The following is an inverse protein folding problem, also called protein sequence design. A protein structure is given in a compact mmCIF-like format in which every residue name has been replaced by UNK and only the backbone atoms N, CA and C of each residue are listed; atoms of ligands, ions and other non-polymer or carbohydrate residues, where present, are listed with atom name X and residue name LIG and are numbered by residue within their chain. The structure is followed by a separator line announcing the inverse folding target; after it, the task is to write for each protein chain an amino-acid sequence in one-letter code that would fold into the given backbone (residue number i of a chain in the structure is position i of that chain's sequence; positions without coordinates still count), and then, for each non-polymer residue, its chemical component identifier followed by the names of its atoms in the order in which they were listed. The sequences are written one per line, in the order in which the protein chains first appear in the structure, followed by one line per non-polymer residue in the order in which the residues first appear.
data_IF_434407318026
#
_entry.id   IF_434407318026
#
_cell.length_a   1.000
_cell.length_b   1.000
_cell.length_c   1.000
_cell.angle_alpha   90.00
_cell.angle_beta   90.00
_cell.angle_gamma   90.00
#
_symmetry.space_group_name_H-M   'P 1'
#
loop_
_entity.id
_entity.type
_entity.pdbx_description
1 polymer ?
#
# COMPACT_ATOMS: atom_id res chain seq x y z
N UNK A 1 -3.34 4.84 10.75
CA UNK A 1 -2.04 4.57 10.46
C UNK A 1 -1.47 5.31 8.95
N UNK A 2 -1.06 6.30 9.32
CA UNK A 2 -0.36 6.54 8.09
C UNK A 2 0.78 5.58 6.94
N UNK A 3 1.24 5.83 5.83
CA UNK A 3 2.31 5.23 5.09
C UNK A 3 3.47 5.89 4.80
N UNK A 4 4.72 5.53 4.98
CA UNK A 4 5.71 6.75 4.24
C UNK A 4 6.49 5.45 3.54
N UNK A 5 7.20 5.80 2.71
CA UNK A 5 8.08 5.11 1.88
C UNK A 5 9.30 5.89 1.84
N UNK A 6 10.40 5.21 1.96
CA UNK A 6 11.51 5.41 1.71
C UNK A 6 12.54 5.09 0.45
N UNK A 7 12.83 5.84 -0.03
CA UNK A 7 14.43 5.15 -1.24
C UNK A 7 15.72 5.10 -0.18
N UNK A 8 16.47 3.90 -0.23
CA UNK A 8 18.01 4.06 0.40
C UNK A 8 18.46 3.25 -0.97
N UNK A 9 19.93 3.50 -0.79
CA UNK A 9 20.94 2.46 -1.39
C UNK A 9 21.24 1.24 -1.35
N UNK A 10 21.37 0.24 -1.66
CA UNK A 10 21.63 -0.86 -1.62
C UNK A 10 22.17 -1.37 -0.31
N UNK A 11 23.43 -0.88 -0.15
CA UNK A 11 24.10 -1.33 1.12
C UNK A 11 23.84 -0.41 2.18
N UNK A 12 23.01 0.31 2.04
CA UNK A 12 22.17 1.55 3.28
C UNK A 12 21.06 0.24 3.71
N UNK A 13 20.49 -0.55 2.95
CA UNK A 13 19.55 -1.22 3.50
C UNK A 13 19.67 -2.54 4.18
N UNK A 14 20.98 -2.78 3.34
CA UNK A 14 21.79 -3.93 4.07
C UNK A 14 22.66 -3.68 5.76
N UNK A 15 22.78 -2.14 5.54
CA UNK A 15 22.82 -1.75 6.98
C UNK A 15 21.86 -1.61 8.02
N UNK A 16 20.89 -1.30 7.76
CA UNK A 16 19.41 -1.04 8.62
C UNK A 16 19.16 -2.81 8.80
N UNK A 17 18.93 -4.05 8.12
CA UNK A 17 18.72 -5.03 7.82
C UNK A 17 19.56 -5.31 9.23
N UNK A 18 20.98 -5.26 9.36
CA UNK A 18 21.89 -5.28 10.49
C UNK A 18 21.27 -4.69 11.51
N UNK A 19 20.82 -3.58 12.09
CA UNK A 19 20.42 -2.92 12.77
C UNK A 19 21.46 -1.65 12.76
N UNK A 20 22.12 -1.35 11.86
CA UNK A 20 22.77 -0.07 11.32
C UNK A 20 21.43 1.03 11.26
N UNK A 21 22.15 2.32 10.96
CA UNK A 21 21.44 3.48 10.90
C UNK A 21 21.70 3.17 8.97
N UNK A 22 20.67 4.45 8.52
CA UNK A 22 20.98 4.99 6.90
C UNK A 22 20.05 6.43 6.90
N UNK A 23 20.43 6.77 5.65
CA UNK A 23 20.21 8.31 5.75
C UNK A 23 19.66 7.90 4.09
N UNK A 24 17.56 8.23 4.20
CA UNK A 24 16.90 7.86 3.06
C UNK A 24 17.55 8.81 1.75
N UNK A 25 17.53 8.59 0.34
CA UNK A 25 17.71 9.24 -0.98
C UNK A 25 16.48 9.77 -0.61
N UNK A 26 15.38 9.74 -0.96
CA UNK A 26 14.01 9.92 -1.14
C UNK A 26 12.88 9.50 0.06
N UNK A 27 11.65 10.34 0.53
CA UNK A 27 10.71 9.96 0.89
C UNK A 27 9.59 10.15 0.47
N UNK A 28 8.69 9.32 0.45
CA UNK A 28 6.94 9.88 -0.28
C UNK A 28 6.09 9.63 0.89
N UNK A 29 5.01 10.63 1.11
CA UNK A 29 4.12 10.15 2.26
C UNK A 29 3.14 9.81 1.57
N UNK A 30 2.32 8.79 2.05
CA UNK A 30 1.16 8.10 1.04
C UNK A 30 -0.11 8.97 1.72
N UNK A 31 -0.12 9.14 2.85
CA UNK A 31 -0.86 9.10 4.71
C UNK A 31 -1.83 7.90 4.87
N UNK A 32 -3.03 8.37 4.53
CA UNK A 32 -3.91 7.34 4.58
C UNK A 32 -4.23 6.38 3.63
N UNK A 33 -4.04 6.55 2.53
CA UNK A 33 -4.81 6.18 1.30
C UNK A 33 -4.24 4.64 0.58
N UNK A 34 -2.56 4.14 1.47
CA UNK A 34 -2.09 2.91 1.07
C UNK A 34 -3.18 1.99 0.84
N UNK A 35 -3.90 1.58 1.75
CA UNK A 35 -4.87 0.82 1.99
C UNK A 35 -6.41 0.70 0.10
N UNK A 36 -6.83 1.65 -0.17
CA UNK A 36 -7.30 2.16 -0.70
C UNK A 36 -6.35 2.04 -2.01
N UNK A 37 -5.00 2.77 -2.30
CA UNK A 37 -4.42 2.39 -3.13
C UNK A 37 -4.10 0.61 -3.73
N UNK A 38 -3.94 0.06 -2.43
CA UNK A 38 -3.56 -1.40 -2.79
C UNK A 38 -4.92 -1.97 -3.60
N UNK A 39 -6.27 -1.59 -2.69
CA UNK A 39 -7.27 -2.03 -3.46
C UNK A 39 -7.63 -1.54 -5.34
N UNK A 40 -6.93 -0.56 -5.29
CA UNK A 40 -7.46 0.17 -6.66
C UNK A 40 -6.60 -0.65 -7.87
N UNK A 41 -5.11 -0.92 -6.94
CA UNK A 41 -4.14 -1.33 -7.69
C UNK A 41 -4.33 -3.19 -8.01
N UNK A 42 -5.25 -3.73 -6.87
CA UNK A 42 -4.77 -5.21 -6.79
C UNK A 42 -6.18 -5.54 -6.82
N UNK A 43 -7.41 -5.08 -7.09
CA UNK A 43 -8.68 -5.52 -6.51
C UNK A 43 -9.32 -6.06 -5.29
N UNK A 44 -8.33 -5.89 -4.32
CA UNK A 44 -8.33 -6.27 -2.42
C UNK A 44 -7.59 -5.29 -2.16
N UNK A 45 -8.16 -5.25 -0.47
CA UNK A 45 -7.59 -4.59 0.60
C UNK A 45 -6.22 -5.37 1.22
N UNK A 46 -5.35 -4.38 2.04
CA UNK A 46 -4.77 -5.70 2.69
C UNK A 46 -4.96 -6.05 3.43
N UNK A 47 -5.91 -6.04 4.38
CA UNK A 47 -6.49 -6.66 5.30
C UNK A 47 -7.20 -7.88 4.77
N UNK A 48 -7.91 -7.72 3.81
CA UNK A 48 -8.21 -9.24 2.40
C UNK A 48 -7.17 -10.11 2.79
N UNK A 49 -6.21 -9.54 2.22
CA UNK A 49 -4.46 -10.16 1.71
C UNK A 49 -4.05 -10.55 2.79
N UNK A 50 -4.05 -10.17 4.24
CA UNK A 50 -3.20 -10.38 5.22
C UNK A 50 -3.89 -11.63 5.67
N UNK A 51 -5.82 -11.28 5.72
CA UNK A 51 -6.73 -12.16 6.20
C UNK A 51 -6.54 -13.54 5.60
N UNK A 52 -5.81 -13.82 4.31
CA UNK A 52 -6.11 -14.48 3.42
C UNK A 52 -4.68 -15.49 3.70
N UNK A 53 -3.76 -15.36 4.49
CA UNK A 53 -2.02 -15.50 4.67
C UNK A 53 -1.43 -15.20 2.92
N UNK A 54 -1.88 -14.01 2.24
CA UNK A 54 -1.37 -14.13 0.77
C UNK A 54 -0.12 -12.91 1.06
N UNK A 55 -0.26 -12.47 2.08
CA UNK A 55 1.08 -11.20 2.04
C UNK A 55 1.70 -11.94 1.92
N UNK A 56 2.92 -11.09 0.70
CA UNK A 56 4.14 -11.65 0.53
C UNK A 56 4.47 -12.97 -0.04
N UNK A 57 3.12 -14.01 -0.10
CA UNK A 57 3.24 -15.21 -0.60
C UNK A 57 2.69 -15.04 -2.13
N UNK A 58 1.87 -13.68 -2.71
CA UNK A 58 1.16 -13.45 -4.04
C UNK A 58 2.08 -12.53 -4.67
N UNK A 59 2.85 -13.29 -5.82
CA UNK A 59 3.93 -12.56 -6.89
C UNK A 59 2.86 -11.62 -7.70
N UNK A 60 2.61 -10.53 -6.95
CA UNK A 60 1.68 -9.59 -7.94
C UNK A 60 3.01 -7.93 -7.24
N UNK A 61 3.67 -7.81 -8.28
CA UNK A 61 4.37 -6.42 -8.16
C UNK A 61 3.77 -4.83 -7.93
N UNK A 62 2.22 -4.76 -8.70
CA UNK A 62 1.48 -3.87 -7.85
C UNK A 62 1.09 -4.00 -6.42
N UNK A 63 0.97 -5.22 -5.77
CA UNK A 63 1.11 -5.41 -4.39
C UNK A 63 2.37 -4.84 -3.54
N UNK A 64 3.31 -5.13 -4.31
CA UNK A 64 4.70 -5.00 -3.86
C UNK A 64 4.48 -3.48 -3.65
N UNK A 65 4.36 -2.82 -4.66
CA UNK A 65 4.75 -1.30 -4.21
C UNK A 65 3.93 -0.58 -3.25
N UNK A 66 2.95 -0.86 -2.49
CA UNK A 66 2.44 -0.80 -1.58
C UNK A 66 3.37 -1.50 -0.34
N UNK A 67 3.36 -2.52 -0.09
CA UNK A 67 4.02 -3.19 0.54
C UNK A 67 4.96 -3.80 0.54
N UNK A 68 5.99 -3.93 -0.32
CA UNK A 68 7.36 -4.46 -0.77
C UNK A 68 7.31 -5.79 -0.63
N UNK A 69 8.15 -7.09 -0.69
CA UNK A 69 8.15 -8.31 -0.62
C UNK A 69 8.69 -8.98 0.61
N UNK A 70 9.20 -8.45 1.60
CA UNK A 70 10.14 -8.81 2.68
C UNK A 70 10.26 -7.92 4.12
N UNK A 71 9.80 -8.50 5.15
CA UNK A 71 10.16 -7.43 6.22
C UNK A 71 11.77 -7.45 7.07
N UNK A 72 11.70 -6.44 7.31
CA UNK A 72 12.99 -5.94 8.15
C UNK A 72 12.66 -6.20 9.67
N UNK A 73 13.52 -6.68 10.42
CA UNK A 73 13.59 -6.82 12.01
C UNK A 73 13.59 -8.35 12.35
N UNK A 74 13.68 -8.32 13.54
CA UNK A 74 13.44 -9.72 14.46
C UNK A 74 11.77 -9.79 14.34
N UNK A 75 11.52 -11.27 14.18
CA UNK A 75 9.91 -11.70 14.37
C UNK A 75 8.68 -10.45 13.52
N UNK A 76 9.04 -10.15 12.93
CA UNK A 76 8.41 -9.37 11.95
C UNK A 76 7.46 -8.08 12.32
N UNK A 77 8.26 -7.77 14.70
CA UNK A 77 7.61 -6.82 15.02
C UNK A 77 7.65 -5.56 14.51
N UNK A 78 8.27 -5.34 13.66
CA UNK A 78 8.48 -3.99 12.57
C UNK A 78 7.64 -3.59 11.34
N UNK A 79 7.08 -3.04 11.57
CA UNK A 79 5.79 -2.43 10.20
C UNK A 79 6.42 -2.56 9.01
N UNK A 80 8.16 -2.67 9.09
CA UNK A 80 8.47 -2.24 7.88
C UNK A 80 8.91 -3.59 7.02
N UNK A 81 8.52 -3.11 5.91
CA UNK A 81 8.73 -4.10 4.37
C UNK A 81 9.73 -3.25 3.44
N UNK A 82 9.80 -4.16 2.78
CA UNK A 82 11.08 -3.63 1.95
C UNK A 82 11.02 -4.47 0.43
N UNK A 83 11.10 -3.96 -1.09
CA UNK A 83 11.48 -4.41 -2.22
C UNK A 83 12.58 -4.34 -2.47
N UNK A 84 13.68 -5.27 -2.87
CA UNK A 84 15.09 -5.30 -3.52
C UNK A 84 14.89 -4.62 -4.70
N UNK A 85 16.29 -4.44 -5.42
CA UNK A 85 16.30 -3.75 -6.64
C UNK A 85 15.97 -4.61 -7.84
N UNK A 86 15.69 -5.95 -7.82
CA UNK A 86 14.89 -5.96 -8.59
C UNK A 86 13.82 -6.43 -8.47
N UNK A 87 13.02 -6.39 -7.59
CA UNK A 87 11.76 -6.45 -7.11
C UNK A 87 11.11 -4.98 -7.55
N UNK A 88 11.92 -3.81 -7.23
CA UNK A 88 11.79 -2.78 -7.42
C UNK A 88 11.47 -2.28 -9.07
N UNK A 89 12.43 -3.28 -10.18
CA UNK A 89 12.18 -3.07 -11.30
C UNK A 89 10.89 -3.62 -11.86
N UNK A 90 10.45 -5.14 -11.52
CA UNK A 90 9.00 -5.40 -11.37
C UNK A 90 7.90 -4.30 -11.05
N UNK A 91 8.06 -3.82 -10.22
CA UNK A 91 6.94 -2.91 -10.03
C UNK A 91 7.03 -1.63 -10.76
N UNK A 92 8.02 -1.49 -11.25
CA UNK A 92 8.40 -0.30 -12.39
C UNK A 92 7.59 -0.65 -13.35
N UNK A 93 8.16 -1.69 -13.85
CA UNK A 93 7.46 -2.09 -15.10
C UNK A 93 6.13 -2.46 -14.85
N UNK A 94 5.45 -3.38 -14.33
CA UNK A 94 4.44 -3.14 -14.09
C UNK A 94 3.56 -1.77 -13.88
N UNK A 95 3.73 -0.66 -13.07
CA UNK A 95 3.64 0.29 -13.00
C UNK A 95 3.70 0.83 -14.60
N UNK A 96 4.51 0.97 -15.37
CA UNK A 96 4.17 1.41 -16.13
C UNK A 96 3.17 1.09 -18.14
N UNK A 97 3.08 -0.16 -17.58
CA UNK A 97 2.35 -1.14 -18.40
C UNK A 97 1.07 -1.55 -17.67
N UNK A 98 0.69 -1.11 -16.57
CA UNK A 98 -0.52 -0.50 -15.94
C UNK A 98 -1.08 0.67 -16.55
N UNK A 99 -2.37 0.76 -17.44
CA UNK A 99 -3.16 1.59 -17.93
C UNK A 99 -4.66 2.48 -17.16
N UNK A 100 -3.86 2.77 -16.36
CA UNK A 100 -4.07 3.57 -14.73
C UNK A 100 -5.54 3.98 -15.15
N UNK A 101 -5.86 5.00 -16.13
CA UNK A 101 -7.21 5.57 -16.48
C UNK A 101 -8.13 4.13 -16.57
N UNK A 102 -7.81 3.28 -17.45
CA UNK A 102 -8.54 2.08 -17.57
C UNK A 102 -8.99 1.83 -15.60
N UNK A 103 -7.96 1.05 -15.18
CA UNK A 103 -8.20 0.85 -13.35
C UNK A 103 -8.66 2.23 -13.19
N UNK A 104 -8.66 3.50 -13.12
CA UNK A 104 -9.64 4.12 -12.46
C UNK A 104 -10.87 4.28 -12.56
N UNK A 105 -11.56 3.95 -13.99
CA UNK A 105 -12.69 3.95 -14.56
C UNK A 105 -13.53 2.73 -14.49
N UNK A 106 -12.54 1.58 -13.80
CA UNK A 106 -12.96 0.42 -13.52
C UNK A 106 -13.54 0.11 -11.77
N UNK A 107 -13.03 1.69 -10.88
CA UNK A 107 -12.73 1.53 -9.35
C UNK A 107 -14.67 1.56 -8.97
N UNK A 108 -15.16 0.61 -8.19
CA UNK A 108 -16.00 1.00 -7.57
C UNK A 108 -15.81 1.71 -5.81
N UNK A 109 -15.63 3.14 -5.72
CA UNK A 109 -15.64 3.44 -4.76
C UNK A 109 -16.51 3.08 -3.37
N UNK A 110 -17.64 3.58 -3.99
CA UNK A 110 -18.82 3.09 -2.68
C UNK A 110 -18.45 1.91 -1.94
N UNK A 111 -18.37 0.44 -2.84
CA UNK A 111 -17.98 -0.82 -2.53
C UNK A 111 -16.61 -0.81 -1.62
N UNK A 112 -15.77 0.08 -1.63
CA UNK A 112 -14.42 0.53 -0.65
C UNK A 112 -15.29 0.47 0.84
N UNK A 113 -16.29 1.39 1.13
CA UNK A 113 -17.13 1.00 2.30
C UNK A 113 -17.52 -0.24 2.96
N UNK A 114 -18.20 -0.76 1.77
CA UNK A 114 -19.13 -2.25 2.25
C UNK A 114 -17.73 -3.17 2.95
N UNK A 115 -16.74 -3.37 2.43
CA UNK A 115 -15.52 -4.23 3.15
C UNK A 115 -14.52 -3.48 3.56
N UNK A 116 -14.77 -2.35 4.38
CA UNK A 116 -14.04 -1.48 5.51
C UNK A 116 -12.36 -1.34 4.95
N UNK A 117 -12.47 -0.80 3.44
CA UNK A 117 -11.27 -0.23 3.22
C UNK A 117 -10.78 0.80 3.84
N UNK A 118 -9.76 1.11 4.27
CA UNK A 118 -9.07 1.82 4.85
C UNK A 118 -8.87 3.08 3.96
N UNK A 119 -8.80 4.37 3.82
CA UNK A 119 -9.16 4.99 4.84
C UNK A 119 -10.96 5.04 5.30
N UNK A 120 -11.16 4.65 6.26
CA UNK A 120 -12.63 4.56 6.65
C UNK A 120 -13.60 5.60 6.17
N UNK A 121 -13.57 6.19 4.98
CA UNK A 121 -14.33 7.67 4.39
C UNK A 121 -15.41 7.67 3.55
N UNK A 122 -15.33 5.87 2.82
CA UNK A 122 -15.70 5.79 1.41
C UNK A 122 -17.78 5.69 1.83
N UNK A 123 -17.85 5.28 2.82
CA UNK A 123 -19.44 5.74 3.21
C UNK A 123 -20.31 6.69 3.61
N UNK A 124 -19.93 8.18 4.02
CA UNK A 124 -20.22 9.29 3.99
C UNK A 124 -21.37 9.88 2.83
N UNK A 125 -21.94 9.27 2.24
CA UNK A 125 -23.06 10.04 1.54
C UNK A 125 -24.41 9.44 1.76
N UNK A 126 -24.82 9.06 3.09
CA UNK A 126 -26.54 8.85 3.24
C UNK A 126 -26.95 9.38 4.75
N UNK A 127 -26.15 10.35 5.11
CA UNK A 127 -26.96 11.46 6.37
C UNK A 127 -26.57 12.78 6.31
N UNK A 128 -25.94 13.38 5.65
CA UNK A 128 -26.95 14.83 5.28
C UNK A 128 -28.35 14.92 5.09
N UNK A 129 -29.00 14.37 5.74
CA UNK A 129 -30.45 14.76 5.93
C UNK A 129 -30.68 15.80 6.77
N UNK A 130 -30.88 16.81 5.53
CA UNK A 130 -32.12 17.68 5.72
C UNK A 130 -32.28 18.57 7.65
N UNK A 131 -31.35 19.24 7.87
CA UNK A 131 -31.52 20.17 8.88
C UNK A 131 -32.82 21.17 7.99
N UNK A 132 -34.04 20.75 8.27
CA UNK A 132 -34.96 21.81 8.10
C UNK A 132 -34.70 22.76 9.10
N UNK A 133 -34.70 24.41 9.31
CA UNK A 133 -34.33 24.84 10.32
C UNK A 133 -36.17 24.94 10.70
N UNK A 134 -35.45 24.60 12.10
CA UNK A 134 -37.34 24.78 13.28
C UNK A 134 -37.61 26.48 12.68
#
# INVERSE_FOLDING_TARGET
MSAHYYAYAQDVIEAIKNSGDGEALDEYDLDKMWDAMHKTLTGKNVFEVMSAGEIFTTPNPLSWAIFGLDTVGEDGSEAVSYAGVDDVKAVAKAMQSTDIDTLLASVNFTGFGEVGTYPEIWGMRANLKTSKRS
#
